data_IF_381561011760
#
_entry.id   IF_381561011760
#
_cell.length_a   1.000
_cell.length_b   1.000
_cell.length_c   1.000
_cell.angle_alpha   90.00
_cell.angle_beta   90.00
_cell.angle_gamma   90.00
#
_symmetry.space_group_name_H-M   'P 1'
#
loop_
_entity.id
_entity.type
_entity.pdbx_description
1 polymer ?
#
# COMPACT_ATOMS: atom_id res chain seq x y z
N UNK A 1 1.11 6.71 -1.95
CA UNK A 1 0.58 5.90 -0.60
C UNK A 1 -0.69 5.89 -0.60
N UNK A 2 -1.34 4.46 -0.57
CA UNK A 2 -2.49 4.38 -0.95
C UNK A 2 -3.39 4.85 0.39
N UNK A 3 -4.55 5.15 0.42
CA UNK A 3 -5.68 6.15 0.86
C UNK A 3 -6.58 5.75 1.36
N UNK A 4 -6.65 5.29 3.10
CA UNK A 4 -7.95 4.10 3.32
C UNK A 4 -8.67 4.99 4.23
N UNK A 5 -10.40 4.71 3.89
CA UNK A 5 -11.03 5.59 5.16
C UNK A 5 -11.39 3.76 5.90
N UNK A 6 -11.39 4.62 6.93
CA UNK A 6 -11.82 3.64 7.86
C UNK A 6 -13.25 3.98 8.59
N UNK A 7 -14.05 2.98 9.07
CA UNK A 7 -15.43 3.29 9.41
C UNK A 7 -15.44 2.49 10.50
N UNK A 8 -15.60 2.87 11.68
CA UNK A 8 -15.83 2.29 13.03
C UNK A 8 -16.36 3.31 14.01
N UNK A 9 -17.21 2.73 15.31
CA UNK A 9 -18.09 3.53 15.67
C UNK A 9 -17.40 3.43 17.14
N UNK A 10 -16.46 2.58 17.75
CA UNK A 10 -15.43 2.55 18.83
C UNK A 10 -14.23 3.05 18.30
N UNK A 11 -14.29 4.99 19.08
CA UNK A 11 -12.90 5.13 18.92
C UNK A 11 -11.65 4.75 19.37
N UNK A 12 -11.74 3.71 20.26
CA UNK A 12 -10.29 3.27 20.65
C UNK A 12 -9.97 2.22 19.57
N UNK A 13 -11.00 1.30 18.66
CA UNK A 13 -10.51 0.90 17.68
C UNK A 13 -10.26 2.04 16.35
N UNK A 14 -10.83 2.65 16.42
CA UNK A 14 -10.28 4.08 15.13
C UNK A 14 -8.93 4.20 15.48
N UNK A 15 -8.95 4.80 16.36
CA UNK A 15 -7.32 5.79 17.01
C UNK A 15 -6.64 4.39 16.74
N UNK A 16 -6.59 3.32 17.26
CA UNK A 16 -5.67 1.85 16.95
C UNK A 16 -5.69 1.59 15.54
N UNK A 17 -6.59 1.38 14.66
CA UNK A 17 -6.53 1.64 13.15
C UNK A 17 -5.76 2.30 12.62
N UNK A 18 -6.27 3.38 13.01
CA UNK A 18 -5.41 4.92 12.43
C UNK A 18 -3.74 4.87 13.10
N UNK A 19 -3.31 4.77 14.16
CA UNK A 19 -2.02 4.44 14.32
C UNK A 19 -1.34 3.45 13.27
N UNK A 20 -2.06 2.17 13.58
CA UNK A 20 -1.25 0.96 12.56
C UNK A 20 -0.97 1.22 11.59
N UNK A 21 -1.92 1.64 11.05
CA UNK A 21 -2.26 1.84 9.14
C UNK A 21 -1.26 2.99 8.84
N UNK A 22 -1.22 4.12 9.87
CA UNK A 22 0.02 5.04 9.20
C UNK A 22 1.12 4.76 9.88
N UNK A 23 1.46 4.18 10.90
CA UNK A 23 2.45 3.63 10.59
C UNK A 23 3.30 2.66 9.71
N UNK A 24 2.66 1.85 8.94
CA UNK A 24 2.47 1.18 7.74
C UNK A 24 2.45 1.80 6.60
N UNK A 25 2.35 3.04 6.58
CA UNK A 25 2.21 4.34 5.34
C UNK A 25 1.46 4.46 4.34
N UNK A 26 0.23 4.23 5.09
CA UNK A 26 -1.19 4.80 4.29
C UNK A 26 -1.18 5.88 4.51
N UNK A 27 -1.70 6.27 4.12
CA UNK A 27 -2.80 7.67 4.58
C UNK A 27 -4.31 7.36 4.99
N UNK A 28 -4.72 7.79 6.15
CA UNK A 28 -5.77 7.26 7.07
C UNK A 28 -6.31 8.11 7.19
N UNK A 29 -7.96 8.80 6.98
CA UNK A 29 -9.37 9.38 7.12
C UNK A 29 -10.13 8.37 8.18
N UNK A 30 -10.92 8.54 9.02
CA UNK A 30 -11.49 7.95 9.53
C UNK A 30 -13.11 8.52 9.96
N UNK A 31 -14.26 8.05 9.92
CA UNK A 31 -15.48 8.37 9.98
C UNK A 31 -16.55 7.16 10.89
N UNK A 32 -17.19 7.96 12.13
CA UNK A 32 -17.52 7.53 13.22
C UNK A 32 -19.53 6.92 12.61
N UNK A 33 -19.85 6.94 12.11
CA UNK A 33 -21.10 6.00 11.23
C UNK A 33 -20.90 6.26 9.47
N UNK A 34 -22.34 5.55 9.69
CA UNK A 34 -22.07 5.18 8.08
C UNK A 34 -22.30 6.50 6.77
N UNK A 35 -23.07 7.37 7.70
CA UNK A 35 -23.89 8.89 7.58
C UNK A 35 -21.90 9.44 7.04
N UNK A 36 -21.73 9.98 7.70
CA UNK A 36 -20.08 10.46 7.94
C UNK A 36 -19.53 9.94 7.05
N UNK A 37 -19.59 8.72 6.81
CA UNK A 37 -18.56 7.70 5.46
C UNK A 37 -19.49 7.92 4.41
N UNK A 38 -20.15 7.98 4.12
CA UNK A 38 -21.01 8.58 2.87
C UNK A 38 -20.96 9.73 2.64
N UNK A 39 -20.98 10.99 2.78
CA UNK A 39 -20.43 12.31 3.23
C UNK A 39 -18.80 12.03 2.17
N UNK A 40 -17.86 11.81 3.00
CA UNK A 40 -16.66 11.27 2.46
C UNK A 40 -16.63 10.71 1.61
N UNK A 41 -17.23 10.07 0.88
CA UNK A 41 -16.88 8.78 -0.15
C UNK A 41 -17.55 9.74 -1.43
N UNK A 42 -18.30 11.10 -1.00
CA UNK A 42 -18.57 12.08 -2.59
C UNK A 42 -17.68 12.64 -2.69
N UNK A 43 -17.08 12.98 -1.69
CA UNK A 43 -16.15 14.18 -2.14
C UNK A 43 -14.31 13.78 -2.20
N UNK A 44 -14.15 12.54 -1.72
CA UNK A 44 -12.64 11.96 -1.46
C UNK A 44 -12.88 10.76 -2.14
N UNK A 45 -11.56 10.51 -3.36
CA UNK A 45 -11.56 9.26 -3.68
C UNK A 45 -10.80 8.31 -2.75
N UNK A 46 -10.80 7.06 -2.07
CA UNK A 46 -10.07 6.32 -1.59
C UNK A 46 -9.75 5.04 -2.41
N UNK A 47 -8.75 4.50 -1.82
CA UNK A 47 -8.15 3.16 -2.47
C UNK A 47 -8.79 1.99 -2.05
N UNK A 48 -9.05 2.02 -0.98
CA UNK A 48 -9.84 0.91 -0.22
C UNK A 48 -10.24 1.40 1.12
N UNK A 49 -11.15 1.16 1.45
CA UNK A 49 -12.50 0.92 2.62
C UNK A 49 -12.81 -0.43 3.63
N UNK A 50 -12.87 0.13 4.89
CA UNK A 50 -12.89 -0.53 6.02
C UNK A 50 -13.89 -0.17 6.88
N UNK A 51 -14.43 -0.86 6.95
CA UNK A 51 -15.94 -1.11 7.66
C UNK A 51 -16.89 -1.59 7.87
N UNK A 52 -16.81 -1.46 9.42
CA UNK A 52 -17.66 -2.20 10.57
C UNK A 52 -18.84 -2.54 9.98
N UNK A 53 -19.69 -3.55 9.92
CA UNK A 53 -20.77 -4.52 9.97
C UNK A 53 -21.87 -3.35 10.66
N UNK A 54 -21.21 -3.29 12.12
CA UNK A 54 -22.46 -2.64 13.24
C UNK A 54 -22.30 -1.07 13.34
N UNK A 55 -22.37 -0.27 12.82
CA UNK A 55 -22.43 1.53 13.19
C UNK A 55 -24.29 1.04 13.36
N UNK A 56 -23.84 3.02 14.44
CA UNK A 56 -25.26 3.84 14.38
C UNK A 56 -25.48 3.62 13.62
N UNK A 57 -27.20 3.94 13.28
CA UNK A 57 -27.40 4.45 11.90
C UNK A 57 -27.96 3.78 11.30
N UNK A 58 -27.26 4.28 10.13
CA UNK A 58 -27.15 3.11 8.90
C UNK A 58 -25.83 2.41 9.28
N UNK A 59 -26.19 1.24 8.88
CA UNK A 59 -25.35 -0.36 8.72
C UNK A 59 -24.01 -0.02 7.90
N UNK A 60 -23.00 -0.61 8.31
CA UNK A 60 -22.26 -0.75 7.61
C UNK A 60 -22.32 -1.67 6.22
N UNK A 61 -23.77 -2.66 5.60
CA UNK A 61 -23.83 -3.45 4.79
C UNK A 61 -24.85 -2.47 3.67
N UNK A 62 -25.44 -1.66 4.75
CA UNK A 62 -26.42 -0.59 3.83
C UNK A 62 -25.57 0.57 3.22
N UNK A 63 -24.41 1.13 4.16
CA UNK A 63 -23.49 1.68 3.04
C UNK A 63 -22.94 1.45 2.31
N UNK A 64 -22.19 -0.32 2.12
CA UNK A 64 -21.94 -0.61 0.86
C UNK A 64 -22.75 -0.53 0.25
N UNK A 65 -24.16 -1.41 0.01
CA UNK A 65 -24.61 -1.47 -0.47
C UNK A 65 -25.06 0.03 -1.69
N UNK A 66 -25.34 1.11 -0.76
CA UNK A 66 -25.36 2.17 -1.50
C UNK A 66 -24.36 2.89 -2.25
N UNK A 67 -23.17 2.69 -1.57
CA UNK A 67 -22.27 2.92 -2.22
C UNK A 67 -21.58 2.16 -4.08
N UNK A 68 -22.30 0.66 -3.81
CA UNK A 68 -22.55 0.06 -5.05
C UNK A 68 -23.21 0.19 -5.87
N UNK A 69 -24.28 0.72 -5.32
CA UNK A 69 -25.63 1.44 -6.16
C UNK A 69 -25.28 2.20 -7.36
N UNK A 70 -24.48 2.75 -6.60
CA UNK A 70 -23.49 4.30 -7.06
C UNK A 70 -22.94 4.13 -8.82
N UNK A 71 -22.32 2.49 -8.42
CA UNK A 71 -21.24 2.26 -9.78
C UNK A 71 -20.05 2.19 -8.91
N UNK A 72 -19.80 2.43 -8.00
CA UNK A 72 -18.54 3.08 -7.30
C UNK A 72 -17.84 1.32 -6.69
N UNK A 73 -16.49 1.59 -7.31
CA UNK A 73 -15.55 -0.14 -7.46
C UNK A 73 -14.75 -0.11 -6.48
N UNK A 74 -14.42 0.83 -5.84
CA UNK A 74 -13.12 0.80 -4.42
C UNK A 74 -13.41 -0.55 -3.56
N UNK A 75 -12.50 -0.80 -3.35
CA UNK A 75 -12.22 -2.02 -2.53
C UNK A 75 -12.85 -2.27 -1.08
N UNK A 76 -13.64 -2.88 -1.06
CA UNK A 76 -14.23 -2.70 0.34
C UNK A 76 -14.32 -3.97 1.64
N UNK A 77 -13.53 -4.01 3.00
CA UNK A 77 -13.19 -4.72 3.55
C UNK A 77 -14.19 -4.79 5.11
N UNK A 78 -15.24 -5.67 4.97
CA UNK A 78 -15.72 -5.17 6.09
C UNK A 78 -15.83 -5.83 7.51
N UNK A 79 -15.50 -5.25 8.72
CA UNK A 79 -15.37 -5.65 9.50
C UNK A 79 -16.45 -6.40 10.30
N UNK A 80 -16.27 -7.27 10.88
CA UNK A 80 -17.57 -8.11 11.82
C UNK A 80 -17.07 -8.62 12.82
N UNK A 81 -18.14 -8.51 14.13
CA UNK A 81 -17.75 -9.19 15.60
C UNK A 81 -18.35 -10.13 15.04
N UNK A 82 -19.27 -11.12 13.96
CA UNK A 82 -20.37 -12.10 14.55
C UNK A 82 -19.12 -13.20 13.37
N UNK A 83 -19.42 -14.10 13.95
CA UNK A 83 -18.71 -15.62 13.45
C UNK A 83 -19.47 -16.66 12.15
N UNK A 84 -20.83 -16.10 12.13
CA UNK A 84 -21.73 -16.57 11.44
C UNK A 84 -21.93 -16.60 10.23
N UNK A 85 -22.27 -18.36 9.32
CA UNK A 85 -22.42 -17.78 8.48
C UNK A 85 -23.24 -17.08 7.74
N UNK A 86 -24.25 -16.64 8.31
CA UNK A 86 -25.71 -15.98 7.49
C UNK A 86 -25.08 -14.76 7.60
N UNK A 87 -24.06 -14.31 8.11
CA UNK A 87 -23.96 -12.76 7.98
C UNK A 87 -22.73 -12.65 6.59
N UNK A 88 -21.89 -13.71 6.48
CA UNK A 88 -21.23 -13.85 5.03
C UNK A 88 -21.68 -13.96 4.08
N UNK A 89 -23.14 -14.49 4.23
CA UNK A 89 -23.63 -15.06 2.39
C UNK A 89 -24.49 -13.33 2.38
N UNK A 90 -25.13 -13.04 3.43
CA UNK A 90 -26.34 -11.55 3.01
C UNK A 90 -24.82 -10.44 3.41
N UNK A 91 -23.55 -10.91 3.58
CA UNK A 91 -22.79 -9.48 3.24
C UNK A 91 -22.26 -10.30 1.74
N UNK A 92 -21.98 -11.20 1.48
CA UNK A 92 -21.40 -11.28 -0.17
C UNK A 92 -22.13 -11.07 -1.01
N UNK A 93 -23.51 -10.43 -0.54
CA UNK A 93 -24.86 -10.07 -1.48
C UNK A 93 -24.67 -8.24 -1.36
N UNK A 94 -24.10 -7.91 -0.85
CA UNK A 94 -24.07 -6.47 -0.55
C UNK A 94 -23.06 -5.92 -1.25
N UNK A 95 -22.07 -6.72 -1.53
CA UNK A 95 -21.47 -6.04 -2.95
C UNK A 95 -19.46 -6.06 -2.03
N UNK A 96 -19.37 -5.86 -0.86
CA UNK A 96 -17.84 -6.16 -0.20
C UNK A 96 -16.78 -7.37 -0.81
N UNK A 97 -15.78 -6.85 -0.89
CA UNK A 97 -14.80 -7.33 -1.60
C UNK A 97 -14.36 -8.67 -0.58
N UNK A 98 -14.04 -8.29 0.86
CA UNK A 98 -13.82 -9.02 1.91
C UNK A 98 -14.23 -9.25 3.33
N UNK A 99 -13.77 -9.88 4.41
CA UNK A 99 -14.62 -10.18 5.37
C UNK A 99 -13.00 -10.67 6.75
N UNK A 100 -13.40 -9.15 7.71
CA UNK A 100 -12.20 -10.10 8.89
C UNK A 100 -13.12 -9.51 10.35
N UNK A 101 -12.89 -10.86 10.78
CA UNK A 101 -13.35 -10.78 11.93
C UNK A 101 -13.39 -10.51 12.96
N UNK A 102 -13.36 -9.38 14.23
CA UNK A 102 -13.35 -9.19 15.22
C UNK A 102 -13.22 -10.21 17.06
N UNK A 103 -12.40 -10.17 17.00
CA UNK A 103 -10.91 -9.80 17.18
C UNK A 103 -9.99 -10.31 15.77
N UNK A 104 -9.23 -9.74 15.22
CA UNK A 104 -7.93 -9.96 14.81
C UNK A 104 -6.80 -9.63 14.29
N UNK A 105 -6.09 -11.11 14.02
CA UNK A 105 -4.61 -10.27 13.98
C UNK A 105 -4.05 -9.31 12.94
N UNK A 106 -3.31 -8.73 13.63
CA UNK A 106 -2.86 -7.45 12.88
C UNK A 106 -2.11 -7.84 11.44
N UNK A 107 -0.83 -8.81 11.37
CA UNK A 107 -0.94 -9.29 10.17
C UNK A 107 -1.79 -10.22 9.44
N UNK A 108 -3.37 -10.53 9.84
CA UNK A 108 -3.93 -11.30 9.03
C UNK A 108 -4.80 -9.64 8.47
N UNK A 109 -5.19 -8.73 8.85
CA UNK A 109 -5.36 -7.31 8.46
C UNK A 109 -4.54 -6.77 6.81
N UNK A 110 -3.19 -6.98 7.85
CA UNK A 110 -1.93 -6.34 6.39
C UNK A 110 -2.69 -7.12 5.24
N UNK A 111 -2.45 -8.48 5.69
CA UNK A 111 -2.34 -9.43 4.52
C UNK A 111 -3.41 -9.40 3.91
N UNK A 112 -5.39 -9.10 3.63
CA UNK A 112 -6.12 -8.54 3.15
C UNK A 112 -6.28 -7.25 2.64
N UNK A 113 -5.91 -6.46 3.08
CA UNK A 113 -5.22 -5.17 2.86
C UNK A 113 -4.95 -5.14 1.89
N UNK A 114 -3.59 -5.53 1.44
CA UNK A 114 -2.35 -5.59 0.79
C UNK A 114 -3.38 -6.62 -0.87
N UNK A 115 -4.04 -7.66 -0.55
CA UNK A 115 -4.85 -8.46 -1.52
C UNK A 115 -6.02 -7.69 -2.03
N UNK A 116 -6.81 -6.65 -1.58
CA UNK A 116 -7.85 -5.61 -2.26
C UNK A 116 -7.01 -4.53 -2.85
N UNK A 117 -6.06 -4.04 -2.48
CA UNK A 117 -5.49 -2.83 -3.39
C UNK A 117 -4.74 -3.24 -4.12
N UNK A 118 -4.37 -4.52 -4.28
CA UNK A 118 -3.84 -5.24 -5.58
C UNK A 118 -5.17 -5.19 -6.14
N UNK A 119 -6.26 -5.56 -6.13
CA UNK A 119 -7.60 -5.98 -7.18
C UNK A 119 -8.27 -4.65 -7.34
N UNK A 120 -8.28 -3.73 -6.70
CA UNK A 120 -8.45 -2.44 -6.93
C UNK A 120 -7.75 -1.18 -7.53
N UNK A 121 -6.46 -1.55 -7.98
CA UNK A 121 -6.01 -1.05 -9.42
C UNK A 121 -6.03 -2.39 -10.56
N UNK A 122 -6.53 -2.16 -10.89
CA UNK A 122 -6.68 -2.74 -12.59
C UNK A 122 -5.81 -2.21 -13.09
N UNK A 123 -4.64 -3.48 -12.72
CA UNK A 123 -3.77 -4.16 -13.80
C UNK A 123 -2.29 -3.00 -13.60
N UNK A 124 -2.28 -2.72 -12.57
CA UNK A 124 -0.82 -2.40 -12.31
C UNK A 124 -0.22 -3.69 -11.18
N UNK A 125 0.42 -4.87 -12.01
CA UNK A 125 1.24 -5.57 -11.18
C UNK A 125 2.01 -5.32 -10.32
N UNK A 126 1.95 -5.59 -8.80
CA UNK A 126 2.58 -5.67 -8.01
C UNK A 126 3.92 -5.95 -8.18
N UNK A 127 4.60 -6.21 -9.78
CA UNK A 127 5.66 -6.91 -10.30
C UNK A 127 6.16 -5.04 -11.29
N UNK A 128 6.77 -4.29 -10.62
CA UNK A 128 7.31 -3.50 -11.47
C UNK A 128 8.53 -4.00 -12.27
N UNK A 129 8.67 -3.45 -13.44
CA UNK A 129 9.74 -4.30 -14.65
C UNK A 129 10.55 -3.24 -15.11
N UNK A 130 11.53 -3.15 -15.20
CA UNK A 130 12.90 -2.49 -15.90
C UNK A 130 13.67 -3.18 -16.52
N UNK A 131 13.67 -2.83 -17.73
CA UNK A 131 14.95 -3.41 -18.52
C UNK A 131 14.92 -4.98 -18.75
N UNK A 132 15.65 -5.88 -17.81
CA UNK A 132 15.58 -7.02 -17.22
C UNK A 132 15.67 -7.12 -15.86
N UNK A 133 15.21 -6.31 -14.88
CA UNK A 133 14.86 -6.53 -14.18
C UNK A 133 12.92 -6.58 -13.73
N UNK A 134 12.98 -7.62 -12.56
CA UNK A 134 11.32 -7.16 -11.81
C UNK A 134 11.61 -7.17 -10.75
N UNK A 135 10.82 -6.87 -9.69
CA UNK A 135 10.75 -6.25 -8.52
C UNK A 135 8.98 -6.74 -8.17
N UNK A 136 8.68 -7.70 -7.22
CA UNK A 136 7.61 -8.22 -6.82
C UNK A 136 7.58 -7.45 -5.39
N UNK A 137 6.94 -6.68 -5.11
CA UNK A 137 6.78 -5.74 -4.05
C UNK A 137 6.27 -6.72 -2.84
N UNK A 138 4.93 -7.83 -3.30
CA UNK A 138 4.57 -8.50 -2.12
C UNK A 138 5.27 -9.37 -1.88
N UNK A 139 6.05 -10.36 -2.85
CA UNK A 139 7.10 -11.35 -2.06
C UNK A 139 7.91 -10.60 -1.74
N UNK A 140 8.47 -9.86 -1.87
CA UNK A 140 9.69 -8.71 -1.98
C UNK A 140 10.66 -9.48 -2.38
N UNK A 141 10.14 -10.03 -3.79
CA UNK A 141 11.53 -10.91 -4.95
C UNK A 141 11.99 -9.90 -5.54
N UNK A 142 13.15 -9.69 -6.40
CA UNK A 142 13.91 -9.20 -7.46
C UNK A 142 14.54 -10.27 -8.28
N UNK A 143 14.07 -10.01 -9.70
CA UNK A 143 15.03 -11.23 -10.57
C UNK A 143 15.76 -10.43 -11.84
N UNK A 144 16.84 -10.73 -11.78
CA UNK A 144 17.31 -10.10 -13.10
C UNK A 144 17.52 -11.66 -14.26
N UNK A 145 17.00 -11.23 -15.22
CA UNK A 145 16.55 -12.16 -16.56
C UNK A 145 16.18 -13.54 -16.56
N UNK A 146 15.06 -13.28 -15.37
CA UNK A 146 14.46 -14.06 -14.24
C UNK A 146 15.03 -14.74 -13.09
N UNK A 147 16.52 -14.53 -12.75
CA UNK A 147 17.45 -15.15 -12.01
C UNK A 147 16.84 -14.13 -10.78
N UNK A 148 16.62 -14.93 -9.85
CA UNK A 148 16.90 -14.24 -8.07
C UNK A 148 18.04 -12.94 -7.87
N UNK A 149 17.83 -11.99 -7.27
CA UNK A 149 18.35 -11.14 -6.96
C UNK A 149 18.53 -10.61 -5.03
N UNK A 150 19.15 -11.46 -4.49
CA UNK A 150 19.56 -10.90 -3.04
C UNK A 150 19.57 -9.76 -2.55
N UNK A 151 18.43 -8.35 -2.56
CA UNK A 151 18.37 -7.30 -1.94
C UNK A 151 18.65 -7.43 -0.30
N UNK A 152 19.64 -6.53 0.62
CA UNK A 152 19.32 -6.12 1.58
C UNK A 152 18.06 -5.19 1.47
N UNK A 153 16.81 -4.99 2.48
CA UNK A 153 16.09 -4.62 3.00
C UNK A 153 16.02 -3.07 2.32
N UNK A 154 17.16 -2.35 2.50
CA UNK A 154 17.08 -0.68 2.12
C UNK A 154 17.51 -0.36 0.40
N UNK A 155 18.44 -1.66 0.53
CA UNK A 155 18.53 -2.01 -1.25
C UNK A 155 17.36 -2.00 -1.96
N UNK A 156 16.36 -2.99 -1.29
CA UNK A 156 15.13 -2.67 -1.92
C UNK A 156 13.92 -1.86 -1.77
N UNK A 157 14.06 -1.34 -0.89
CA UNK A 157 13.28 0.46 -0.96
C UNK A 157 13.73 1.53 -1.24
N UNK A 158 15.04 1.19 -2.05
CA UNK A 158 15.70 2.08 -2.68
C UNK A 158 15.36 1.75 -4.36
N UNK A 159 15.44 0.38 -4.46
CA UNK A 159 15.41 0.16 -6.03
C UNK A 159 13.10 0.31 -6.14
N UNK A 160 13.06 0.14 -5.34
CA UNK A 160 11.42 -0.14 -5.38
C UNK A 160 11.16 1.47 -5.59
N UNK A 161 11.77 2.50 -4.64
CA UNK A 161 11.56 3.90 -5.02
C UNK A 161 11.61 4.13 -6.56
N UNK A 162 13.18 3.87 -7.09
CA UNK A 162 13.25 4.52 -8.12
C UNK A 162 12.59 3.84 -9.24
N UNK A 163 12.22 2.49 -9.23
CA UNK A 163 10.86 2.21 -10.30
C UNK A 163 9.64 2.80 -10.08
N UNK A 164 9.07 3.13 -9.06
CA UNK A 164 7.58 3.65 -8.96
C UNK A 164 8.15 5.41 -10.08
N UNK A 165 9.30 6.01 -10.42
CA UNK A 165 9.24 6.72 -10.48
C UNK A 165 10.58 6.78 -11.45
N UNK A 166 10.03 5.91 -12.77
CA UNK A 166 10.91 6.00 -13.30
C UNK A 166 11.51 7.25 -14.28
N UNK A 167 12.77 7.35 -14.80
CA UNK A 167 13.09 8.47 -15.75
C UNK A 167 13.18 9.80 -15.03
N UNK A 168 12.80 9.67 -13.60
CA UNK A 168 12.78 11.27 -12.78
C UNK A 168 14.59 11.14 -11.77
N UNK A 169 15.10 12.00 -11.99
CA UNK A 169 16.43 12.23 -11.14
C UNK A 169 15.69 12.69 -9.65
N UNK A 170 17.15 12.06 -8.87
CA UNK A 170 16.78 12.72 -7.45
C UNK A 170 17.99 12.43 -6.88
N UNK A 171 18.10 13.99 -5.89
CA UNK A 171 19.64 14.52 -5.66
C UNK A 171 19.85 12.92 -4.13
N UNK A 172 20.79 12.83 -3.56
CA UNK A 172 21.39 11.79 -2.66
C UNK A 172 20.16 12.27 -1.57
N UNK A 173 20.48 13.19 -1.07
CA UNK A 173 19.44 14.37 0.07
C UNK A 173 17.66 13.91 -0.15
N UNK A 174 17.49 13.60 -1.36
CA UNK A 174 15.88 13.63 -1.28
C UNK A 174 16.41 12.26 -1.45
N UNK A 175 16.70 11.35 -1.70
CA UNK A 175 16.83 9.98 -1.90
C UNK A 175 16.90 9.26 -0.37
N UNK A 176 17.90 9.88 0.26
CA UNK A 176 17.69 9.86 2.18
C UNK A 176 16.65 10.07 2.46
N UNK A 177 15.87 11.20 2.51
CA UNK A 177 14.40 11.59 3.34
C UNK A 177 13.38 11.11 2.65
N UNK A 178 13.52 10.36 1.99
CA UNK A 178 12.35 9.14 1.14
C UNK A 178 12.39 7.99 1.29
N UNK A 179 13.53 7.37 1.47
CA UNK A 179 14.49 5.72 1.82
C UNK A 179 14.69 5.47 3.16
N UNK A 180 15.31 6.51 3.68
CA UNK A 180 15.56 6.27 5.43
C UNK A 180 14.78 7.18 6.12
N UNK A 181 13.56 7.37 6.09
CA UNK A 181 12.81 8.60 7.27
C UNK A 181 12.99 8.03 8.64
N UNK A 182 12.44 7.04 8.86
CA UNK A 182 12.85 6.24 10.09
C UNK A 182 14.24 6.51 10.63
N UNK A 183 15.05 6.96 10.00
CA UNK A 183 16.67 6.36 10.60
C UNK A 183 17.59 7.37 10.48
N UNK A 184 17.00 8.42 12.09
CA UNK A 184 17.85 9.56 12.01
C UNK A 184 19.19 9.82 12.51
N UNK A 185 19.93 8.36 12.35
CA UNK A 185 21.33 8.54 12.41
C UNK A 185 21.74 8.38 10.91
N UNK A 186 21.44 8.09 10.02
CA UNK A 186 21.59 7.72 8.74
C UNK A 186 22.14 8.70 7.74
N UNK A 187 23.70 9.01 7.22
CA UNK A 187 24.35 9.89 6.82
C UNK A 187 24.02 9.71 4.98
N UNK A 188 24.54 10.66 4.13
CA UNK A 188 24.61 10.52 2.60
C UNK A 188 25.79 9.61 2.45
N UNK A 189 26.63 9.19 3.15
CA UNK A 189 27.40 8.16 3.01
C UNK A 189 26.81 6.82 2.75
N UNK A 190 25.74 6.93 3.45
CA UNK A 190 25.26 5.03 3.60
C UNK A 190 24.63 5.42 2.55
N UNK A 191 23.79 6.55 1.54
CA UNK A 191 22.85 6.80 0.23
C UNK A 191 24.08 6.13 -0.28
N UNK A 192 25.30 6.63 -0.88
CA UNK A 192 26.09 6.36 -1.56
C UNK A 192 26.43 4.90 -1.78
N UNK A 193 26.75 4.71 -0.48
CA UNK A 193 27.37 2.91 -0.17
C UNK A 193 25.99 2.14 -0.93
N UNK A 194 24.52 2.15 -0.68
CA UNK A 194 23.97 1.85 -1.00
C UNK A 194 23.36 1.37 -2.29
N UNK A 195 23.62 2.94 -2.89
CA UNK A 195 23.11 3.11 -4.50
C UNK A 195 25.02 2.45 -5.07
N UNK A 196 25.97 2.47 -4.75
CA UNK A 196 26.90 1.29 -5.26
C UNK A 196 26.68 -0.23 -5.59
N UNK A 197 26.32 -0.55 -4.19
CA UNK A 197 25.68 -1.92 -3.77
C UNK A 197 24.86 -2.52 -4.29
N UNK A 198 23.76 -1.57 -4.94
CA UNK A 198 22.45 -1.80 -5.79
C UNK A 198 23.33 -1.90 -6.79
N UNK A 199 23.42 -0.74 -7.36
CA UNK A 199 23.80 -1.19 -8.70
C UNK A 199 24.97 -2.09 -9.07
N UNK A 200 25.82 -2.64 -8.41
CA UNK A 200 26.21 -4.04 -8.71
C UNK A 200 25.79 -5.03 -8.58
N UNK A 201 24.39 -5.18 -8.31
CA UNK A 201 24.05 -6.28 -7.95
C UNK A 201 22.68 -6.19 -8.97
N UNK A 202 22.61 -5.21 -9.16
CA UNK A 202 21.11 -5.05 -10.80
C UNK A 202 21.64 -5.09 -12.17
N UNK A 203 22.39 -4.02 -11.93
CA UNK A 203 23.48 -3.59 -13.30
C UNK A 203 24.86 -3.98 -13.24
N UNK A 204 25.42 -5.31 -13.20
CA UNK A 204 26.50 -5.97 -13.59
C UNK A 204 27.23 -5.12 -14.68
N UNK A 205 27.95 -4.28 -14.91
CA UNK A 205 28.78 -4.07 -16.52
C UNK A 205 27.86 -3.16 -17.02
N UNK A 206 28.34 -2.62 -18.53
CA UNK A 206 27.67 -1.58 -19.13
C UNK A 206 26.19 -1.17 -19.48
N UNK A 207 25.78 -2.05 -18.50
CA UNK A 207 24.02 -1.88 -18.39
C UNK A 207 22.81 -1.22 -17.38
N UNK A 208 23.71 0.13 -17.67
CA UNK A 208 23.37 0.77 -16.94
C UNK A 208 21.85 1.10 -16.73
N UNK A 209 21.05 0.37 -15.20
CA UNK A 209 19.66 0.41 -14.96
C UNK A 209 19.31 1.65 -14.33
N UNK A 210 19.98 1.90 -13.54
CA UNK A 210 20.47 3.29 -12.56
C UNK A 210 21.96 4.35 -12.71
N UNK A 211 21.33 5.21 -13.40
CA UNK A 211 22.16 6.38 -13.88
C UNK A 211 22.72 7.42 -13.10
N UNK A 212 24.28 7.62 -12.69
CA UNK A 212 24.71 8.82 -11.99
C UNK A 212 24.89 9.94 -13.48
N UNK A 213 23.75 10.81 -12.57
CA UNK A 213 23.73 12.20 -14.45
C UNK A 213 24.13 12.77 -12.80
N UNK A 214 25.60 13.50 -13.68
CA UNK A 214 26.69 14.57 -13.20
C UNK A 214 26.10 15.30 -12.58
N UNK A 215 26.53 15.93 -11.11
CA UNK A 215 25.42 16.86 -10.84
C UNK A 215 24.39 17.44 -10.84
N UNK A 216 23.39 16.16 -10.97
CA UNK A 216 22.21 16.46 -10.80
C UNK A 216 21.52 15.27 -9.49
N UNK A 217 21.94 13.70 -9.59
CA UNK A 217 21.98 12.96 -8.80
C UNK A 217 21.70 11.62 -9.20
N UNK A 218 21.15 10.50 -9.27
CA UNK A 218 20.35 9.27 -9.82
C UNK A 218 18.91 8.65 -10.26
N UNK A 219 18.95 8.41 -11.07
CA UNK A 219 17.65 7.99 -11.59
C UNK A 219 17.43 6.63 -12.60
N UNK A 220 16.71 6.16 -12.64
CA UNK A 220 16.29 4.28 -13.25
C UNK A 220 15.93 5.30 -14.46
N UNK A 221 16.35 4.57 -15.33
CA UNK A 221 16.48 4.37 -16.71
C UNK A 221 15.45 3.24 -17.42
N UNK A 222 14.70 3.14 -17.97
CA UNK A 222 13.87 2.55 -18.46
C UNK A 222 13.53 2.15 -20.17
#
# INVERSE_FOLDING_TARGET
>A
MAKILVVEDDDELQDLLKIELTGSHYIVEVAGSGEEALELLEITKFDLIMLDVTLPGITGVEVCKTYRDKGNTTPILMLTGNRGIDDKTSGLDSGADDYLTKPFDTRELHARLRSLLRRGHAATSNVLSAKNITLDIDSREVTRNGANIKLLPKEFALLQFLMLNPNKCFKPEALLDRVWQSDKAVTLSTVYTTLKTLRDKVSPGDDELIENVHGVGYKLKT
#
